data_IF_057566494840
#
_entry.id   IF_057566494840
#
_cell.length_a   1.000
_cell.length_b   1.000
_cell.length_c   1.000
_cell.angle_alpha   90.00
_cell.angle_beta   90.00
_cell.angle_gamma   90.00
#
_symmetry.space_group_name_H-M   'P 1'
#
loop_
_entity.id
_entity.type
_entity.pdbx_description
1 polymer ?
#
# COMPACT_ATOMS: atom_id res chain seq x y z
N UNK A 1 60.81 -24.77 -17.95
CA UNK A 1 61.54 -26.10 -16.86
C UNK A 1 60.72 -26.55 -15.82
N UNK A 2 60.29 -27.50 -16.47
CA UNK A 2 61.10 -28.78 -15.90
C UNK A 2 60.08 -29.92 -14.45
N UNK A 3 58.67 -30.42 -14.90
CA UNK A 3 59.08 -31.82 -15.35
C UNK A 3 59.57 -33.22 -14.18
N UNK A 4 58.48 -33.99 -13.87
CA UNK A 4 59.00 -35.21 -13.89
C UNK A 4 58.38 -35.95 -12.66
N UNK A 5 57.40 -36.50 -12.34
CA UNK A 5 57.17 -38.14 -13.09
C UNK A 5 57.74 -38.95 -12.07
N UNK A 6 56.94 -39.91 -11.35
CA UNK A 6 57.22 -41.19 -11.32
C UNK A 6 55.83 -41.93 -10.64
N UNK A 7 54.99 -42.58 -10.47
CA UNK A 7 55.10 -44.04 -11.04
C UNK A 7 55.34 -45.25 -9.61
N UNK A 8 54.08 -46.03 -9.42
CA UNK A 8 54.31 -47.73 -9.57
C UNK A 8 54.65 -48.13 -8.00
N UNK A 9 53.53 -48.99 -7.77
CA UNK A 9 53.34 -50.49 -7.60
C UNK A 9 52.53 -51.05 -6.56
N UNK A 10 51.55 -51.53 -6.91
CA UNK A 10 50.98 -53.17 -7.05
C UNK A 10 51.73 -53.93 -6.06
N UNK A 11 50.61 -54.50 -5.31
CA UNK A 11 50.83 -55.44 -4.44
C UNK A 11 49.24 -56.42 -4.29
N UNK A 12 49.17 -57.72 -4.90
CA UNK A 12 48.06 -58.84 -4.72
C UNK A 12 48.50 -59.51 -2.89
N UNK A 13 47.36 -60.11 -2.63
CA UNK A 13 47.27 -61.53 -2.13
C UNK A 13 46.24 -61.81 -1.79
N UNK A 14 44.95 -62.64 -2.07
CA UNK A 14 44.46 -63.67 -1.69
C UNK A 14 43.66 -64.17 -0.41
N UNK A 15 42.83 -63.92 -0.34
CA UNK A 15 41.53 -65.18 0.20
C UNK A 15 41.40 -65.89 1.31
N UNK A 16 40.02 -65.76 1.24
CA UNK A 16 39.53 -67.31 2.43
C UNK A 16 38.25 -66.84 3.53
N UNK A 17 37.27 -67.44 3.27
CA UNK A 17 36.63 -67.36 4.40
C UNK A 17 34.96 -67.20 3.52
N UNK A 18 34.28 -67.90 3.72
CA UNK A 18 33.01 -68.06 3.58
C UNK A 18 31.85 -68.05 5.04
N UNK A 19 31.10 -67.37 5.44
CA UNK A 19 29.66 -68.47 5.87
C UNK A 19 28.78 -66.89 6.54
N UNK A 20 27.19 -67.36 6.21
CA UNK A 20 26.20 -66.52 5.99
C UNK A 20 25.96 -65.81 7.45
N UNK A 21 25.46 -64.48 7.05
CA UNK A 21 24.71 -63.85 8.82
C UNK A 21 23.89 -63.26 8.38
N UNK A 22 22.41 -63.45 8.71
CA UNK A 22 21.36 -62.67 8.68
C UNK A 22 21.11 -61.16 8.41
N UNK A 23 19.96 -61.54 7.10
CA UNK A 23 19.32 -60.14 6.80
C UNK A 23 18.91 -59.51 7.61
N UNK A 24 19.58 -58.35 8.12
CA UNK A 24 18.68 -56.90 8.91
C UNK A 24 17.53 -56.45 7.94
N UNK A 25 16.49 -56.75 8.24
CA UNK A 25 15.35 -55.88 7.42
C UNK A 25 15.10 -54.97 8.20
N UNK A 26 15.39 -53.66 7.06
CA UNK A 26 15.71 -52.21 7.49
C UNK A 26 14.20 -51.63 7.29
N UNK A 27 13.02 -51.51 8.55
CA UNK A 27 12.09 -51.32 8.47
C UNK A 27 12.04 -49.92 7.70
N UNK A 28 11.47 -49.62 6.31
CA UNK A 28 11.41 -47.87 5.99
C UNK A 28 10.45 -47.71 6.81
N UNK A 29 11.26 -46.94 7.77
CA UNK A 29 9.88 -45.98 8.24
C UNK A 29 8.54 -45.08 7.35
N UNK A 30 7.29 -45.56 7.89
CA UNK A 30 6.27 -44.73 6.45
C UNK A 30 6.80 -43.15 6.04
N UNK A 31 6.13 -43.47 5.16
CA UNK A 31 6.74 -42.04 4.26
C UNK A 31 6.23 -40.68 4.62
N UNK A 32 6.72 -40.08 5.37
CA UNK A 32 6.49 -38.47 5.59
C UNK A 32 5.37 -38.12 4.87
N UNK A 33 4.33 -37.96 5.20
CA UNK A 33 3.27 -37.25 4.36
C UNK A 33 3.91 -35.67 3.84
N UNK A 34 4.31 -35.47 3.48
CA UNK A 34 4.48 -34.16 2.72
C UNK A 34 2.83 -33.80 2.27
N UNK A 35 2.78 -33.02 3.00
CA UNK A 35 1.39 -31.73 2.39
C UNK A 35 1.28 -31.52 1.56
N UNK A 36 1.09 -31.91 0.49
CA UNK A 36 1.02 -31.53 -1.12
C UNK A 36 0.38 -30.16 -0.66
N UNK A 37 1.00 -29.15 -0.71
CA UNK A 37 0.70 -27.51 -0.78
C UNK A 37 -0.21 -27.25 -2.17
N UNK A 38 -1.42 -27.10 -1.52
CA UNK A 38 -2.41 -26.78 -2.73
C UNK A 38 -2.34 -25.86 -3.52
N UNK A 39 -2.04 -26.82 -4.61
CA UNK A 39 -2.20 -26.43 -6.14
C UNK A 39 -3.05 -25.40 -6.84
N UNK A 40 -3.97 -24.60 -5.91
CA UNK A 40 -4.45 -23.92 -6.34
C UNK A 40 -4.88 -22.37 -5.25
N UNK A 41 -5.61 -21.55 -5.77
CA UNK A 41 -5.71 -20.42 -5.25
C UNK A 41 -6.72 -20.10 -5.31
N UNK A 42 -7.48 -18.94 -4.32
CA UNK A 42 -8.77 -18.13 -4.72
C UNK A 42 -8.48 -16.66 -5.39
N UNK A 43 -9.64 -16.80 -6.07
CA UNK A 43 -9.61 -15.17 -6.55
C UNK A 43 -10.60 -14.63 -6.63
N UNK A 44 -10.78 -13.03 -6.37
CA UNK A 44 -11.96 -12.62 -6.38
C UNK A 44 -12.10 -11.86 -8.11
N UNK A 45 -13.17 -11.85 -8.52
CA UNK A 45 -13.65 -11.67 -10.03
C UNK A 45 -14.51 -10.94 -9.91
N UNK A 46 -14.72 -9.68 -10.27
CA UNK A 46 -16.09 -8.81 -10.46
C UNK A 46 -16.34 -9.30 -11.90
N UNK A 47 -17.82 -9.59 -11.76
CA UNK A 47 -18.22 -10.49 -12.87
C UNK A 47 -19.69 -9.31 -13.31
N UNK A 48 -19.94 -7.90 -13.10
CA UNK A 48 -20.43 -7.02 -13.06
C UNK A 48 -20.57 -6.06 -12.27
N UNK A 49 -21.05 -5.07 -12.33
CA UNK A 49 -21.55 -3.79 -11.80
C UNK A 49 -22.00 -3.79 -10.61
N UNK A 50 -20.83 -4.23 -9.22
CA UNK A 50 -21.32 -4.13 -8.06
C UNK A 50 -21.23 -5.37 -7.71
N UNK A 51 -20.82 -6.47 -8.65
CA UNK A 51 -20.66 -7.75 -8.30
C UNK A 51 -19.84 -8.66 -8.15
N UNK A 52 -19.53 -9.40 -7.35
CA UNK A 52 -18.13 -10.05 -7.10
C UNK A 52 -18.40 -11.40 -7.02
N UNK A 53 -17.66 -12.24 -7.37
CA UNK A 53 -17.48 -13.76 -7.20
C UNK A 53 -16.58 -14.36 -7.11
N UNK A 54 -15.93 -15.43 -5.92
CA UNK A 54 -14.71 -16.01 -5.86
C UNK A 54 -14.66 -17.48 -7.07
N UNK A 55 -13.25 -17.00 -7.18
CA UNK A 55 -13.13 -18.51 -7.77
C UNK A 55 -12.00 -19.35 -7.69
N UNK A 56 -11.70 -20.30 -7.83
CA UNK A 56 -10.79 -21.47 -7.03
C UNK A 56 -9.63 -21.24 -8.71
N UNK A 57 -8.30 -20.92 -9.01
CA UNK A 57 -7.71 -21.06 -9.92
C UNK A 57 -6.55 -21.72 -9.69
N UNK A 58 -5.66 -22.28 -10.42
CA UNK A 58 -4.52 -22.79 -10.52
C UNK A 58 -3.34 -21.54 -10.11
N UNK A 59 -2.37 -22.05 -9.32
CA UNK A 59 -1.29 -21.32 -8.86
C UNK A 59 -0.91 -20.91 -9.80
N UNK A 60 -0.64 -19.27 -10.44
CA UNK A 60 0.18 -18.95 -11.27
C UNK A 60 1.64 -19.59 -11.05
N UNK A 61 2.85 -19.72 -12.09
CA UNK A 61 4.12 -19.84 -11.73
C UNK A 61 4.35 -18.20 -12.60
N UNK A 62 5.47 -17.86 -11.38
CA UNK A 62 6.49 -16.77 -11.70
C UNK A 62 6.98 -16.61 -13.03
N UNK A 63 6.99 -15.92 -13.71
CA UNK A 63 8.06 -15.47 -15.11
C UNK A 63 9.40 -15.56 -14.31
N UNK A 64 10.34 -15.33 -15.53
CA UNK A 64 11.59 -15.47 -14.92
C UNK A 64 11.98 -14.04 -14.03
N UNK A 65 11.67 -12.84 -14.04
CA UNK A 65 12.13 -11.71 -12.97
C UNK A 65 10.77 -11.75 -12.28
N UNK A 66 9.42 -12.42 -11.97
CA UNK A 66 8.90 -12.55 -11.11
C UNK A 66 9.40 -13.25 -9.91
N UNK A 67 8.33 -13.02 -8.51
CA UNK A 67 7.88 -13.55 -7.76
C UNK A 67 6.53 -13.71 -7.38
N UNK A 68 6.47 -14.96 -6.59
CA UNK A 68 4.49 -15.44 -6.12
C UNK A 68 4.93 -14.95 -5.25
N UNK A 69 3.80 -14.06 -4.58
CA UNK A 69 3.94 -13.94 -3.13
C UNK A 69 2.17 -14.84 -2.88
N UNK A 70 2.29 -15.44 -1.43
CA UNK A 70 1.38 -16.09 -0.99
C UNK A 70 0.99 -14.85 0.26
N UNK A 71 -0.50 -13.80 0.16
CA UNK A 71 -0.84 -12.83 0.27
C UNK A 71 -1.32 -13.26 1.60
N UNK A 72 -0.85 -12.50 2.74
CA UNK A 72 -1.71 -11.90 4.27
C UNK A 72 -2.76 -11.23 3.71
N UNK A 73 -3.03 -10.45 3.19
CA UNK A 73 -3.67 -9.35 2.64
C UNK A 73 -3.86 -7.95 1.67
N UNK A 74 -4.72 -7.51 1.47
CA UNK A 74 -4.96 -6.17 0.74
C UNK A 74 -5.22 -5.40 1.06
N UNK A 75 -5.36 -3.93 0.89
CA UNK A 75 -6.05 -2.88 1.61
C UNK A 75 -6.89 -2.70 0.48
N UNK A 76 -8.39 -2.05 0.54
CA UNK A 76 -9.66 -1.28 -0.07
C UNK A 76 -9.43 0.07 -0.23
N UNK A 77 -9.02 0.28 -1.21
CA UNK A 77 -8.58 1.86 -2.12
C UNK A 77 -9.81 2.33 -2.32
N UNK A 78 -10.13 3.79 -2.86
CA UNK A 78 -11.40 4.35 -3.34
C UNK A 78 -11.31 4.43 -4.46
N UNK A 79 -10.21 4.26 -5.20
CA UNK A 79 -9.97 4.10 -6.81
C UNK A 79 -10.73 3.02 -6.87
N UNK A 80 -10.94 2.07 -6.30
CA UNK A 80 -11.43 0.61 -7.09
C UNK A 80 -12.92 1.00 -7.10
N UNK A 81 -13.65 1.76 -6.79
CA UNK A 81 -15.23 2.50 -6.62
C UNK A 81 -16.08 2.38 -7.49
N UNK A 82 -14.96 3.30 -8.46
CA UNK A 82 -15.51 3.71 -9.98
C UNK A 82 -15.31 2.48 -10.94
N UNK A 83 -14.66 1.55 -11.04
CA UNK A 83 -14.50 0.49 -12.03
C UNK A 83 -14.93 -0.57 -11.12
N UNK A 84 -15.82 -0.83 -10.05
CA UNK A 84 -16.60 -1.94 -9.37
C UNK A 84 -17.81 -1.17 -9.50
N UNK A 85 -18.05 0.04 -9.91
CA UNK A 85 -19.77 0.41 -9.73
C UNK A 85 -19.74 0.10 -11.56
N UNK A 86 -19.10 -0.37 -12.38
CA UNK A 86 -18.81 -0.53 -13.68
C UNK A 86 -19.77 0.96 -14.75
N UNK A 87 -18.63 1.66 -14.58
CA UNK A 87 -18.61 2.24 -15.69
C UNK A 87 -18.48 1.59 -17.44
N UNK A 88 -18.91 2.56 -18.21
CA UNK A 88 -19.40 1.94 -19.56
C UNK A 88 -17.99 1.78 -20.23
N UNK A 89 -16.88 2.58 -19.69
CA UNK A 89 -15.56 1.53 -20.31
C UNK A 89 -15.03 0.69 -19.40
N UNK A 90 -15.97 0.07 -18.58
CA UNK A 90 -15.29 -1.25 -17.68
C UNK A 90 -15.94 -2.28 -18.89
N UNK A 91 -14.61 -3.63 -18.66
CA UNK A 91 -15.18 -4.83 -19.65
C UNK A 91 -15.24 -5.78 -18.21
N UNK A 92 -16.83 -6.85 -18.18
CA UNK A 92 -16.66 -7.93 -17.16
C UNK A 92 -16.57 -9.00 -18.05
N UNK A 93 -15.65 -10.37 -17.28
CA UNK A 93 -15.05 -10.35 -15.89
C UNK A 93 -14.27 -9.58 -15.99
N UNK A 94 -13.64 -8.95 -15.00
CA UNK A 94 -12.41 -8.74 -15.01
C UNK A 94 -11.52 -9.84 -14.70
N UNK A 95 -9.87 -9.74 -14.99
CA UNK A 95 -9.04 -10.60 -14.24
C UNK A 95 -9.21 -10.70 -12.91
N UNK A 96 -8.96 -12.47 -12.81
CA UNK A 96 -8.75 -12.76 -11.35
C UNK A 96 -7.98 -11.83 -10.43
N UNK A 97 -8.51 -11.20 -9.15
CA UNK A 97 -7.68 -10.52 -8.20
C UNK A 97 -7.70 -9.10 -8.59
N UNK A 98 -8.00 -9.30 -9.55
CA UNK A 98 -8.35 -7.40 -10.10
C UNK A 98 -8.58 -6.51 -9.27
N UNK A 99 -8.43 -5.07 -9.61
CA UNK A 99 -8.37 -3.80 -9.12
C UNK A 99 -7.92 -4.24 -7.80
N UNK A 100 -7.30 -5.06 -6.80
CA UNK A 100 -6.04 -5.00 -5.87
C UNK A 100 -5.43 -4.92 -6.37
N UNK A 101 -4.52 -3.92 -5.25
CA UNK A 101 -3.20 -3.15 -5.48
C UNK A 101 -2.65 -2.46 -3.80
N UNK A 102 -3.04 -3.03 -3.35
CA UNK A 102 -2.14 -3.16 -2.11
C UNK A 102 -1.91 -4.04 -1.43
N UNK A 103 -1.13 -5.01 -1.55
CA UNK A 103 -1.20 -6.32 -1.41
C UNK A 103 0.22 -6.14 -0.18
N UNK A 104 0.22 -7.36 0.22
CA UNK A 104 1.43 -7.47 1.18
C UNK A 104 1.26 -9.18 1.78
N UNK A 105 2.32 -9.43 2.04
CA UNK A 105 2.40 -11.21 2.23
C UNK A 105 3.95 -12.06 2.50
N UNK A 106 4.15 -13.41 1.99
CA UNK A 106 5.36 -13.79 1.62
C UNK A 106 5.33 -14.60 0.94
N UNK A 107 6.84 -14.31 0.18
CA UNK A 107 7.07 -15.01 -0.86
C UNK A 107 7.36 -16.40 -1.17
N UNK A 108 6.26 -17.31 -1.76
CA UNK A 108 6.21 -18.11 -2.09
C UNK A 108 7.17 -19.37 -2.99
N UNK A 109 6.94 -18.50 -4.09
CA UNK A 109 8.09 -18.91 -5.39
C UNK A 109 9.15 -17.72 -5.88
N UNK A 110 10.00 -17.92 -6.45
CA UNK A 110 10.43 -16.96 -7.35
C UNK A 110 10.92 -17.47 -8.49
N UNK A 111 11.05 -16.58 -9.83
CA UNK A 111 11.38 -16.99 -11.53
C UNK A 111 12.76 -17.36 -11.07
N UNK A 112 13.48 -17.70 -12.32
CA UNK A 112 14.76 -18.33 -12.32
C UNK A 112 16.11 -16.77 -12.67
N UNK A 113 15.37 -16.24 -12.81
CA UNK A 113 16.30 -15.00 -12.54
C UNK A 113 16.34 -13.74 -11.56
N UNK A 114 15.77 -14.09 -10.83
CA UNK A 114 15.39 -13.19 -9.64
C UNK A 114 16.91 -13.76 -8.77
N UNK A 115 17.29 -12.40 -8.49
CA UNK A 115 18.41 -12.22 -7.04
C UNK A 115 17.74 -10.86 -5.98
N UNK A 116 18.30 -11.83 -4.67
CA UNK A 116 18.30 -10.79 -3.46
C UNK A 116 16.77 -10.85 -2.78
N UNK A 117 15.41 -11.92 -3.34
CA UNK A 117 14.29 -11.77 -3.09
C UNK A 117 14.41 -13.91 -2.63
N UNK A 118 13.91 -14.34 -1.81
CA UNK A 118 13.85 -15.82 -1.61
C UNK A 118 12.24 -16.09 -0.84
N UNK A 119 12.16 -17.25 -1.41
CA UNK A 119 11.03 -17.72 -0.50
C UNK A 119 11.29 -17.78 1.09
N UNK A 120 9.98 -17.22 1.79
CA UNK A 120 10.09 -17.20 3.33
C UNK A 120 10.12 -15.82 3.38
N UNK A 121 10.60 -14.86 2.53
CA UNK A 121 10.81 -13.35 2.92
C UNK A 121 9.11 -12.78 2.93
N UNK A 122 8.85 -12.06 4.04
CA UNK A 122 7.81 -11.10 3.77
C UNK A 122 8.06 -9.68 3.37
N UNK A 123 6.82 -9.59 2.50
CA UNK A 123 6.86 -8.06 1.37
C UNK A 123 5.90 -7.62 1.41
N UNK A 124 5.95 -6.31 1.03
CA UNK A 124 4.89 -5.35 0.24
C UNK A 124 5.02 -5.00 -0.77
N UNK A 125 4.35 -5.64 -1.77
CA UNK A 125 3.70 -5.07 -3.42
C UNK A 125 3.25 -4.28 -3.91
N UNK A 126 3.95 -3.55 -4.96
CA UNK A 126 3.23 -3.17 -6.23
C UNK A 126 2.41 -4.20 -7.41
N UNK A 127 1.32 -4.27 -6.98
CA UNK A 127 1.02 -5.35 -8.02
C UNK A 127 -0.61 -5.13 -8.21
N UNK A 128 -0.74 -5.93 -8.71
CA UNK A 128 -2.28 -5.63 -9.35
C UNK A 128 -3.80 -6.60 -9.40
N UNK A 129 -3.61 -7.59 -8.72
CA UNK A 129 -4.36 -9.01 -8.71
C UNK A 129 -4.37 -9.16 -7.45
N UNK A 130 -4.11 -8.60 -6.21
CA UNK A 130 -3.86 -8.66 -4.84
C UNK A 130 -5.40 -9.23 -4.01
N UNK A 131 -6.81 -8.97 -4.78
CA UNK A 131 -7.61 -9.32 -4.32
C UNK A 131 -7.39 -10.57 -4.79
N UNK A 132 -6.96 -11.85 -3.77
CA UNK A 132 -6.83 -13.17 -4.21
C UNK A 132 -5.97 -13.58 -2.98
N UNK A 133 -5.41 -14.74 -2.81
CA UNK A 133 -4.39 -15.93 -1.43
C UNK A 133 -3.06 -15.71 -2.27
N UNK A 134 -3.04 -15.37 -3.85
CA UNK A 134 -2.00 -14.88 -4.26
C UNK A 134 -1.58 -13.92 -5.43
N UNK A 135 0.07 -13.48 -5.30
CA UNK A 135 -0.45 -12.47 -6.61
C UNK A 135 1.26 -12.78 -7.01
N UNK A 136 1.16 -12.30 -8.39
CA UNK A 136 2.36 -12.05 -9.10
C UNK A 136 2.79 -10.64 -9.23
N UNK A 137 4.34 -10.38 -8.68
CA UNK A 137 4.46 -9.18 -8.65
C UNK A 137 6.62 -9.48 -9.78
N UNK A 138 6.81 -8.28 -10.28
CA UNK A 138 8.34 -8.22 -10.76
C UNK A 138 8.96 -7.76 -9.43
N UNK A 139 10.09 -8.40 -9.42
CA UNK A 139 10.85 -8.66 -8.16
C UNK A 139 11.33 -7.10 -7.88
N UNK A 140 11.54 -6.17 -8.96
CA UNK A 140 11.90 -4.79 -8.61
C UNK A 140 10.56 -3.63 -8.18
N UNK A 141 9.50 -4.34 -8.31
CA UNK A 141 8.15 -4.12 -7.63
C UNK A 141 7.91 -4.56 -5.79
N UNK A 142 8.85 -5.04 -5.63
CA UNK A 142 8.74 -5.87 -4.40
C UNK A 142 9.77 -5.28 -3.16
N UNK A 143 9.10 -5.13 -2.03
CA UNK A 143 9.83 -4.33 -0.50
C UNK A 143 9.92 -5.33 0.24
N UNK A 144 11.16 -5.55 0.41
CA UNK A 144 11.30 -6.53 1.83
C UNK A 144 10.66 -6.22 3.35
N UNK A 145 9.74 -6.57 4.57
CA UNK A 145 9.37 -6.07 5.04
C UNK A 145 10.32 -6.46 6.54
N UNK A 146 10.79 -5.43 7.67
CA UNK A 146 11.86 -5.89 8.42
C UNK A 146 10.81 -6.64 9.61
N UNK A 147 11.41 -7.22 10.26
CA UNK A 147 10.98 -8.28 11.44
C UNK A 147 10.62 -7.19 12.24
N UNK A 148 10.76 -6.22 12.56
CA UNK A 148 10.31 -4.79 13.75
C UNK A 148 8.61 -5.02 13.10
N UNK A 149 8.11 -5.50 11.96
CA UNK A 149 6.50 -5.25 11.36
C UNK A 149 6.20 -6.41 11.58
N UNK A 150 6.53 -7.12 11.99
CA UNK A 150 5.83 -8.83 11.84
C UNK A 150 5.06 -8.99 12.75
N UNK A 151 4.43 -9.42 11.36
CA UNK A 151 2.22 -9.65 12.32
C UNK A 151 1.90 -8.20 11.91
N UNK A 152 2.33 -7.39 11.36
CA UNK A 152 1.30 -5.97 11.11
C UNK A 152 1.18 -6.20 9.70
N UNK A 153 -0.36 -5.27 9.56
CA UNK A 153 -0.51 -4.92 8.02
C UNK A 153 -0.02 -4.35 7.75
N UNK A 154 0.86 -4.35 5.93
CA UNK A 154 1.79 -3.18 5.39
C UNK A 154 1.00 -3.29 3.72
N UNK A 155 -0.02 -2.48 3.97
CA UNK A 155 -0.11 -2.32 2.68
C UNK A 155 0.28 -0.87 1.96
N UNK A 156 1.45 -1.33 1.20
CA UNK A 156 2.64 -0.61 1.21
C UNK A 156 2.33 0.32 -0.01
N UNK A 157 1.38 0.35 -0.98
CA UNK A 157 1.40 1.42 -2.09
C UNK A 157 0.96 2.50 -1.41
N UNK A 158 -0.49 2.55 -0.49
CA UNK A 158 -0.96 3.88 -0.10
C UNK A 158 0.03 4.23 1.04
N UNK A 159 0.51 3.83 1.59
CA UNK A 159 2.11 3.97 2.83
C UNK A 159 2.68 4.86 1.54
N UNK A 160 3.16 4.20 0.14
CA UNK A 160 4.19 4.91 -0.59
C UNK A 160 3.74 6.24 -1.15
N UNK A 161 2.29 6.20 -1.18
CA UNK A 161 1.51 7.02 -2.55
C UNK A 161 1.78 8.58 -0.76
N UNK A 162 1.28 8.55 0.12
CA UNK A 162 1.58 9.38 1.60
C UNK A 162 3.12 9.66 1.64
N UNK A 163 3.94 9.01 1.59
CA UNK A 163 5.35 9.47 1.66
C UNK A 163 5.71 10.62 -0.06
N UNK A 164 5.35 9.91 -1.22
CA UNK A 164 5.65 10.81 -2.27
C UNK A 164 5.29 12.02 -2.22
N UNK A 165 4.12 11.78 -1.78
CA UNK A 165 3.67 12.98 -1.54
C UNK A 165 3.67 14.02 -0.79
N UNK A 166 4.11 13.95 0.47
CA UNK A 166 4.35 14.23 1.45
C UNK A 166 6.01 14.96 1.40
N UNK A 167 7.01 14.54 0.28
CA UNK A 167 8.33 14.56 0.01
C UNK A 167 7.80 15.90 -0.93
N UNK A 168 7.11 15.58 -2.25
CA UNK A 168 6.40 16.86 -2.96
C UNK A 168 6.09 18.05 -2.33
N UNK A 169 5.55 17.98 -1.39
CA UNK A 169 4.46 19.20 -0.15
C UNK A 169 5.48 19.94 0.61
N UNK A 170 6.79 19.38 0.45
CA UNK A 170 7.94 20.53 1.17
C UNK A 170 8.04 20.95 2.01
N UNK A 171 6.93 20.33 3.30
CA UNK A 171 6.37 20.73 4.68
C UNK A 171 7.68 20.42 5.47
N UNK A 172 8.10 21.51 5.89
CA UNK A 172 9.16 22.20 6.97
C UNK A 172 8.42 22.86 8.65
N UNK A 173 9.52 22.36 9.36
CA UNK A 173 9.16 22.89 10.68
C UNK A 173 8.86 24.61 10.99
N UNK A 174 7.65 24.56 12.03
CA UNK A 174 6.90 25.70 11.96
C UNK A 174 6.02 26.56 10.79
N UNK A 175 6.01 25.17 9.68
CA UNK A 175 5.29 25.85 8.84
C UNK A 175 3.60 25.57 9.24
N UNK A 176 2.60 26.55 8.89
CA UNK A 176 1.46 26.26 8.75
C UNK A 176 0.90 25.34 7.81
N UNK A 177 0.38 24.08 7.85
CA UNK A 177 -0.08 23.41 7.32
C UNK A 177 -1.88 23.27 6.99
N UNK A 178 -2.54 23.26 6.19
CA UNK A 178 -3.90 22.94 5.83
C UNK A 178 -4.41 21.57 5.29
N UNK A 179 -4.76 20.79 6.05
CA UNK A 179 -5.22 19.17 5.11
C UNK A 179 -6.61 18.91 5.00
N UNK A 180 -7.06 18.90 4.03
CA UNK A 180 -8.51 19.08 3.75
C UNK A 180 -8.72 17.65 3.18
N UNK A 181 -9.68 16.79 3.98
CA UNK A 181 -9.82 15.56 3.83
C UNK A 181 -9.10 14.41 5.02
N UNK A 182 -9.71 14.43 5.94
CA UNK A 182 -9.05 13.24 6.97
C UNK A 182 -9.68 11.79 6.52
N UNK A 183 -9.39 11.33 5.41
CA UNK A 183 -9.30 9.78 5.27
C UNK A 183 -8.24 9.14 5.57
N UNK A 184 -7.87 7.79 4.72
CA UNK A 184 -6.65 6.97 5.23
C UNK A 184 -5.38 8.33 4.84
N UNK A 185 -5.79 8.76 3.52
CA UNK A 185 -4.29 9.60 3.10
C UNK A 185 -4.03 10.53 3.69
N UNK A 186 -5.30 11.70 3.87
CA UNK A 186 -5.50 12.36 5.07
C UNK A 186 -4.56 12.02 6.13
N UNK A 187 -4.73 11.37 7.13
CA UNK A 187 -4.86 10.66 8.13
C UNK A 187 -2.94 10.62 8.34
N UNK A 188 -2.49 9.84 7.06
CA UNK A 188 -1.04 9.50 7.10
C UNK A 188 0.04 11.04 6.94
N UNK A 189 -1.03 11.83 6.65
CA UNK A 189 -0.14 13.15 5.57
C UNK A 189 -0.24 13.71 7.18
N UNK A 190 -0.69 13.80 8.10
CA UNK A 190 -1.30 14.53 9.51
C UNK A 190 0.04 14.23 10.59
N UNK A 191 0.02 12.71 10.07
CA UNK A 191 0.90 12.13 11.43
C UNK A 191 2.07 12.86 10.49
N UNK A 192 2.71 12.98 9.50
CA UNK A 192 3.83 13.09 8.45
C UNK A 192 4.24 14.71 8.97
N UNK A 193 3.42 15.52 8.72
CA UNK A 193 3.42 17.32 9.08
C UNK A 193 3.92 17.38 10.57
N UNK A 194 3.02 16.27 11.35
CA UNK A 194 2.64 16.81 12.78
C UNK A 194 4.31 16.52 13.34
N UNK A 195 4.94 15.16 12.51
CA UNK A 195 6.04 14.87 13.05
C UNK A 195 7.39 15.96 12.47
N UNK A 196 6.96 16.38 10.92
CA UNK A 196 8.16 17.03 10.91
C UNK A 196 7.95 18.48 11.47
N UNK A 197 7.14 19.00 12.46
CA UNK A 197 7.16 20.11 13.65
C UNK A 197 6.17 21.25 12.66
N UNK A 198 5.53 20.89 11.92
CA UNK A 198 4.85 22.26 11.02
C UNK A 198 2.80 22.01 11.88
N UNK A 199 2.98 22.90 12.17
CA UNK A 199 1.53 23.37 12.70
C UNK A 199 0.03 23.12 11.68
N UNK A 200 -0.38 21.70 12.14
CA UNK A 200 -1.20 21.25 11.39
C UNK A 200 -3.12 21.86 11.48
N UNK A 201 -3.54 21.97 10.50
CA UNK A 201 -5.10 22.41 10.53
C UNK A 201 -5.78 21.34 9.91
N UNK A 202 -6.39 20.42 10.56
CA UNK A 202 -7.24 19.17 9.77
C UNK A 202 -8.76 19.84 9.30
N UNK A 203 -9.25 19.79 8.74
CA UNK A 203 -10.64 19.83 8.14
C UNK A 203 -11.11 18.45 7.27
N UNK A 204 -12.12 18.26 7.62
CA UNK A 204 -12.82 16.63 7.61
C UNK A 204 -14.55 17.33 7.81
N UNK A 205 -15.00 16.80 7.04
CA UNK A 205 -16.81 16.58 7.38
C UNK A 205 -17.31 15.30 8.64
N UNK A 206 -16.28 14.67 9.12
CA UNK A 206 -16.61 13.76 9.65
C UNK A 206 -16.18 13.80 11.09
N UNK A 207 -16.80 14.06 12.05
CA UNK A 207 -16.39 14.47 13.31
C UNK A 207 -15.22 13.39 14.20
N UNK A 208 -15.98 11.76 13.93
CA UNK A 208 -15.04 10.76 14.01
C UNK A 208 -13.43 10.76 13.12
N UNK A 209 -13.31 11.57 11.85
CA UNK A 209 -11.70 11.80 11.18
C UNK A 209 -10.90 12.89 12.19
N UNK A 210 -11.80 13.75 12.09
CA UNK A 210 -11.36 14.95 13.19
C UNK A 210 -11.17 14.49 14.64
N UNK A 211 -11.35 13.59 15.31
CA UNK A 211 -11.08 13.14 16.93
C UNK A 211 -9.89 12.12 16.27
N UNK A 212 -9.49 11.59 15.32
CA UNK A 212 -8.79 10.87 15.28
C UNK A 212 -7.17 12.32 14.69
N UNK A 213 -7.65 13.17 13.91
CA UNK A 213 -6.61 13.96 13.73
C UNK A 213 -5.95 15.26 14.98
N UNK A 214 -6.92 14.83 15.73
CA UNK A 214 -6.28 15.39 17.23
C UNK A 214 -5.50 14.69 17.62
N UNK A 215 -6.17 13.42 17.63
CA UNK A 215 -5.02 11.78 18.03
C UNK A 215 -3.42 12.08 17.95
N UNK A 216 -3.92 12.53 16.29
CA UNK A 216 -2.05 12.41 15.43
C UNK A 216 -1.75 13.24 15.67
N UNK A 217 -2.12 14.37 16.52
CA UNK A 217 -1.72 15.70 16.91
C UNK A 217 -1.63 17.00 16.45
N UNK A 218 -2.67 16.96 15.77
CA UNK A 218 -2.97 17.88 14.51
C UNK A 218 -3.38 18.98 15.83
N UNK A 219 -2.55 20.05 15.20
CA UNK A 219 -2.74 21.55 16.16
C UNK A 219 -4.44 21.87 16.28
N UNK A 220 -4.89 22.12 15.49
CA UNK A 220 -6.64 22.87 15.01
C UNK A 220 -7.65 21.46 14.40
N UNK A 221 -8.28 21.53 14.38
CA UNK A 221 -9.30 20.89 13.64
C UNK A 221 -10.80 21.43 13.53
N UNK A 222 -11.13 21.61 12.14
CA UNK A 222 -12.61 22.96 11.53
C UNK A 222 -13.24 22.00 10.85
N UNK A 223 -14.25 21.93 11.28
CA UNK A 223 -15.57 20.68 10.45
C UNK A 223 -15.68 21.56 9.30
N UNK A 224 -15.99 21.10 7.99
CA UNK A 224 -15.99 21.19 6.63
C UNK A 224 -17.34 20.90 6.04
N UNK A 225 -18.03 21.82 6.80
CA UNK A 225 -19.47 22.68 6.82
C UNK A 225 -19.98 23.92 6.11
N UNK A 226 -19.26 24.89 6.60
CA UNK A 226 -19.45 26.05 5.50
C UNK A 226 -18.29 26.57 4.75
N UNK A 227 -18.29 26.88 3.97
CA UNK A 227 -16.87 27.78 3.24
C UNK A 227 -16.40 29.10 3.79
N UNK A 228 -17.09 29.80 3.93
CA UNK A 228 -16.61 30.96 4.45
C UNK A 228 -15.95 31.06 5.74
N UNK A 229 -16.78 30.45 6.74
CA UNK A 229 -16.53 30.20 8.49
C UNK A 229 -15.21 29.29 8.27
N UNK A 230 -14.43 28.11 7.44
CA UNK A 230 -13.35 27.61 7.18
C UNK A 230 -12.31 28.86 6.64
N UNK A 231 -12.67 29.76 5.53
CA UNK A 231 -11.61 30.77 5.67
C UNK A 231 -11.32 31.59 6.84
N UNK A 232 -12.75 32.08 7.01
CA UNK A 232 -12.37 32.77 8.77
C UNK A 232 -11.46 32.44 9.33
N UNK A 233 -11.64 31.35 10.10
CA UNK A 233 -11.26 30.80 11.03
C UNK A 233 -9.95 30.45 10.66
N UNK A 234 -9.64 30.04 9.86
CA UNK A 234 -8.33 29.87 9.50
C UNK A 234 -7.39 31.36 9.07
N UNK A 235 -8.10 32.18 8.67
CA UNK A 235 -7.31 33.58 8.70
C UNK A 235 -7.28 34.10 10.20
N UNK A 236 -8.25 33.69 11.09
CA UNK A 236 -8.18 33.70 12.48
C UNK A 236 -6.81 33.29 12.91
N UNK A 237 -6.63 32.00 12.96
CA UNK A 237 -5.43 31.53 13.26
C UNK A 237 -4.26 31.34 12.97
N UNK A 238 -3.90 32.15 11.73
CA UNK A 238 -3.13 32.54 10.67
C UNK A 238 -2.58 34.55 11.26
N UNK A 239 -3.41 34.65 12.03
CA UNK A 239 -3.24 36.48 11.64
C UNK A 239 -3.38 37.31 10.05
N UNK A 240 -4.34 36.20 9.43
CA UNK A 240 -4.78 37.12 8.26
C UNK A 240 -3.60 36.39 7.53
N UNK A 241 -2.49 35.70 7.31
CA UNK A 241 -1.35 34.74 6.31
C UNK A 241 -1.98 33.88 5.90
N UNK A 242 -2.72 33.36 5.87
CA UNK A 242 -2.77 31.72 5.48
C UNK A 242 -2.15 30.87 5.53
N UNK A 243 -2.32 29.62 4.99
CA UNK A 243 -1.41 28.45 5.01
C UNK A 243 0.03 28.66 4.29
N UNK A 244 0.68 27.97 4.91
CA UNK A 244 2.57 28.11 3.77
C UNK A 244 1.91 26.33 2.77
N UNK A 245 1.30 25.45 3.13
CA UNK A 245 1.22 24.44 3.04
C UNK A 245 -0.57 24.03 2.81
N UNK A 246 -1.04 23.71 2.12
CA UNK A 246 -2.34 23.25 1.62
C UNK A 246 -2.43 22.00 0.75
N UNK A 247 -2.60 20.97 1.61
CA UNK A 247 -3.00 19.54 1.20
C UNK A 247 -4.65 19.23 0.86
N UNK A 248 -5.17 19.19 -0.24
CA UNK A 248 -6.06 18.53 -0.94
C UNK A 248 -6.52 17.04 -0.94
N UNK A 249 -7.22 16.21 -0.32
CA UNK A 249 -7.08 14.68 0.37
C UNK A 249 -8.55 14.31 -0.50
N UNK A 250 -9.16 15.00 -1.04
CA UNK A 250 -10.43 14.84 -1.35
C UNK A 250 -11.02 14.57 -2.93
N UNK A 251 -10.12 14.97 -3.46
CA UNK A 251 -10.24 15.06 -5.17
C UNK A 251 -11.76 15.24 -5.65
N UNK A 252 -12.26 16.57 -4.84
CA UNK A 252 -13.73 17.10 -5.55
C UNK A 252 -13.29 18.42 -5.49
N UNK A 253 -14.52 19.22 -6.36
CA UNK A 253 -14.56 20.34 -6.28
C UNK A 253 -14.70 21.50 -5.39
N UNK A 254 -15.67 20.78 -4.42
CA UNK A 254 -15.19 22.21 -3.53
C UNK A 254 -14.12 22.50 -2.12
N UNK A 255 -13.93 20.80 -2.12
CA UNK A 255 -11.86 20.99 -1.76
C UNK A 255 -11.30 21.79 -2.11
N UNK A 256 -11.05 21.63 -3.64
CA UNK A 256 -10.16 21.97 -4.47
C UNK A 256 -10.23 23.80 -4.00
N UNK A 257 -11.58 24.18 -4.39
CA UNK A 257 -11.78 25.67 -4.52
C UNK A 257 -11.52 26.25 -3.05
N UNK A 258 -11.57 25.34 -1.78
CA UNK A 258 -11.30 25.98 -0.21
C UNK A 258 -9.55 25.72 -0.24
N UNK A 259 -9.39 24.73 -0.96
CA UNK A 259 -7.98 24.84 -1.00
C UNK A 259 -6.75 25.99 -1.26
N UNK A 260 -7.82 26.49 -2.22
CA UNK A 260 -7.07 27.55 -3.23
C UNK A 260 -6.76 28.58 -2.07
N UNK A 261 -8.37 28.91 -1.79
CA UNK A 261 -8.32 29.94 -0.71
C UNK A 261 -7.64 30.28 0.85
N UNK A 262 -7.17 28.67 0.94
CA UNK A 262 -6.65 28.66 2.17
C UNK A 262 -4.93 28.73 2.11
N UNK A 263 -4.56 28.95 1.05
CA UNK A 263 -3.09 28.95 0.09
C UNK A 263 -2.96 30.38 0.18
N UNK A 264 -1.67 30.78 0.94
CA UNK A 264 -1.13 31.93 1.31
C UNK A 264 -0.39 32.54 0.09
N UNK A 265 -0.48 33.72 0.15
CA UNK A 265 0.96 34.22 -1.35
C UNK A 265 1.61 33.60 -0.85
N UNK A 266 2.80 33.03 -2.43
CA UNK A 266 3.86 32.34 -2.54
C UNK A 266 3.27 31.05 -1.83
N UNK A 267 2.22 30.53 -1.19
CA UNK A 267 2.38 29.09 -0.78
C UNK A 267 2.23 28.38 -1.57
N UNK A 268 2.58 26.75 -0.88
CA UNK A 268 2.15 25.65 -2.23
C UNK A 268 0.46 24.86 -1.83
N UNK A 269 0.27 24.49 -3.10
CA UNK A 269 -1.00 24.33 -3.22
C UNK A 269 -0.75 22.68 -3.69
N UNK A 270 -1.32 21.75 -2.88
CA UNK A 270 -0.71 20.08 -3.05
C UNK A 270 -1.91 19.42 -3.01
N UNK A 271 -2.18 19.02 -4.93
CA UNK A 271 -3.33 18.27 -4.76
C UNK A 271 -3.04 16.67 -4.49
N UNK A 272 -3.64 16.11 -3.78
CA UNK A 272 -3.08 14.70 -3.54
C UNK A 272 -4.20 13.70 -3.77
N UNK A 273 -5.51 14.44 -3.70
CA UNK A 273 -6.96 13.92 -4.04
C UNK A 273 -7.27 13.13 -5.59
N UNK A 274 -7.26 12.03 -5.65
CA UNK A 274 -7.59 11.45 -7.41
C UNK A 274 -8.96 12.17 -7.55
N UNK A 275 -8.73 12.70 -8.57
CA UNK A 275 -9.59 13.19 -9.29
C UNK A 275 -10.29 12.38 -10.00
N UNK A 276 -10.76 11.30 -9.99
CA UNK A 276 -11.17 10.18 -11.51
C UNK A 276 -12.71 10.62 -11.67
N UNK A 277 -13.58 11.58 -11.32
CA UNK A 277 -15.34 11.59 -11.55
C UNK A 277 -14.90 12.88 -12.30
N UNK A 278 -14.34 13.85 -13.16
CA UNK A 278 -14.42 14.22 -14.19
C UNK A 278 -13.19 15.79 -14.18
N UNK A 279 -13.36 16.60 -14.90
CA UNK A 279 -12.58 18.02 -15.48
C UNK A 279 -13.29 18.65 -13.90
N UNK A 280 -12.29 19.90 -13.43
CA UNK A 280 -12.49 20.59 -12.44
C UNK A 280 -11.87 21.80 -12.89
N UNK A 281 -12.85 22.85 -12.44
CA UNK A 281 -12.90 24.36 -12.63
C UNK A 281 -11.72 24.83 -11.10
N UNK A 282 -10.69 25.79 -11.71
CA UNK A 282 -10.11 26.04 -10.53
C UNK A 282 -10.26 28.26 -11.04
N UNK A 283 -10.16 28.92 -9.89
CA UNK A 283 -10.00 30.58 -10.05
C UNK A 283 -8.88 31.14 -10.19
N UNK A 284 -8.04 30.84 -11.47
CA UNK A 284 -6.93 31.35 -12.03
C UNK A 284 -6.73 32.34 -11.91
N UNK A 285 -7.45 33.67 -11.69
CA UNK A 285 -6.83 35.04 -11.24
C UNK A 285 -6.40 34.94 -10.22
N UNK A 286 -7.28 34.24 -8.72
CA UNK A 286 -6.67 34.27 -7.71
C UNK A 286 -5.46 33.67 -7.37
N UNK A 287 -5.59 32.34 -8.08
CA UNK A 287 -3.98 31.63 -7.97
C UNK A 287 -2.97 32.57 -8.60
N UNK A 288 -2.93 33.19 -9.69
CA UNK A 288 -2.21 33.80 -10.42
C UNK A 288 -1.92 35.34 -9.32
N UNK A 289 -3.18 35.77 -8.58
CA UNK A 289 -2.51 36.76 -8.06
C UNK A 289 -2.01 36.54 -6.70
N UNK A 290 -2.15 35.70 -6.14
CA UNK A 290 -1.30 34.98 -4.98
C UNK A 290 -0.08 34.43 -5.51
N UNK A 291 0.56 34.06 -6.87
CA UNK A 291 1.55 33.41 -7.04
C UNK A 291 1.78 32.15 -6.52
N UNK A 292 0.93 31.19 -6.28
CA UNK A 292 0.80 29.62 -6.00
C UNK A 292 1.28 29.20 -6.76
N UNK A 293 2.07 28.23 -5.65
CA UNK A 293 3.10 27.35 -6.81
C UNK A 293 1.92 25.75 -5.93
N UNK A 294 1.22 25.59 -7.60
CA UNK A 294 0.39 24.47 -7.33
C UNK A 294 0.72 23.31 -7.96
N UNK A 295 1.06 22.11 -7.01
CA UNK A 295 1.58 20.70 -7.57
C UNK A 295 0.54 19.84 -7.32
N UNK A 296 0.55 19.00 -9.03
CA UNK A 296 -0.48 17.17 -9.49
C UNK A 296 0.89 16.21 -8.00
N UNK A 297 0.26 15.85 -6.92
CA UNK A 297 1.36 14.87 -6.17
C UNK A 297 1.21 13.66 -6.73
N UNK A 298 0.07 13.23 -7.76
CA UNK A 298 0.25 12.01 -7.77
C UNK A 298 1.39 11.49 -8.90
N UNK A 299 1.48 10.24 -8.24
CA UNK A 299 2.47 9.82 -8.96
C UNK A 299 2.39 8.68 -9.94
N UNK A 300 3.16 8.29 -11.07
CA UNK A 300 2.76 7.35 -12.00
C UNK A 300 4.07 6.56 -12.48
N UNK A 301 5.36 6.77 -11.88
CA UNK A 301 6.76 5.75 -12.26
C UNK A 301 6.62 5.03 -11.04
N UNK A 302 6.80 3.54 -11.43
CA UNK A 302 6.49 2.50 -10.41
C UNK A 302 8.10 2.82 -9.23
N UNK A 303 8.90 2.91 -10.09
CA UNK A 303 10.21 3.55 -9.20
C UNK A 303 9.86 4.15 -7.88
N UNK A 304 9.12 5.17 -8.53
CA UNK A 304 9.16 5.94 -7.14
C UNK A 304 8.12 6.13 -6.37
N UNK A 305 6.69 4.97 -6.74
CA UNK A 305 6.06 3.86 -5.66
C UNK A 305 7.08 3.00 -4.85
N UNK A 306 7.77 2.11 -5.13
CA UNK A 306 8.46 1.33 -4.75
C UNK A 306 9.54 2.07 -3.48
N UNK A 307 10.35 3.75 -4.28
CA UNK A 307 10.75 4.14 -3.14
C UNK A 307 10.31 4.77 -1.76
N UNK A 308 9.00 5.39 -2.54
CA UNK A 308 7.73 5.69 -1.56
C UNK A 308 7.41 4.30 -0.39
N UNK A 309 7.16 3.73 -0.97
CA UNK A 309 7.23 2.43 0.07
C UNK A 309 8.45 1.51 0.87
N UNK A 310 9.59 1.81 0.50
CA UNK A 310 10.71 1.48 1.31
C UNK A 310 10.15 2.83 2.16
N UNK A 311 10.19 4.11 1.67
CA UNK A 311 10.22 5.22 2.52
C UNK A 311 9.40 5.14 3.81
N UNK A 312 8.22 4.28 3.69
CA UNK A 312 7.13 4.44 4.46
C UNK A 312 7.52 3.33 5.64
N UNK A 313 7.98 2.22 5.25
CA UNK A 313 8.53 0.90 6.15
C UNK A 313 9.57 1.70 7.14
N UNK A 314 10.62 2.37 6.13
CA UNK A 314 11.86 3.27 7.12
C UNK A 314 10.93 4.33 8.49
N UNK A 315 10.16 5.40 7.65
CA UNK A 315 9.14 6.10 8.80
C UNK A 315 8.36 5.39 10.03
N UNK A 316 8.07 4.00 9.84
CA UNK A 316 7.47 3.08 10.74
C UNK A 316 8.53 2.47 11.55
N UNK A 317 9.41 2.14 10.87
CA UNK A 317 10.50 1.64 12.08
C UNK A 317 11.02 3.23 13.11
N UNK A 318 11.04 4.38 12.10
CA UNK A 318 11.98 5.24 13.66
C UNK A 318 10.64 5.85 14.36
N UNK A 319 9.05 5.31 13.67
CA UNK A 319 7.93 6.30 15.03
C UNK A 319 7.46 7.25 14.34
N UNK A 320 7.71 7.95 12.77
CA UNK A 320 7.31 8.93 11.91
C UNK A 320 5.90 8.57 11.38
N UNK A 321 5.55 7.40 11.56
CA UNK A 321 4.38 7.26 10.73
C UNK A 321 3.82 5.62 11.34
N UNK A 322 2.62 5.53 11.99
CA UNK A 322 1.79 4.99 12.38
C UNK A 322 0.60 4.48 11.52
N UNK A 323 0.52 3.84 11.17
CA UNK A 323 -0.38 3.14 10.29
C UNK A 323 -1.70 2.36 10.79
N UNK A 324 -1.19 1.84 12.07
CA UNK A 324 -2.30 1.08 12.46
C UNK A 324 -3.19 1.38 13.22
N UNK A 325 -3.43 2.44 13.79
CA UNK A 325 -5.28 2.93 14.06
C UNK A 325 -6.12 3.10 13.22
N UNK A 326 -5.45 3.43 12.08
CA UNK A 326 -6.32 3.72 10.86
C UNK A 326 -6.73 2.12 10.04
N UNK A 327 -6.35 1.45 10.11
CA UNK A 327 -6.73 0.17 9.63
C UNK A 327 -8.17 -0.17 10.67
N UNK A 328 -9.37 0.39 10.25
CA UNK A 328 -10.76 0.40 11.32
C UNK A 328 -11.54 -0.98 10.91
N UNK A 329 -11.67 -1.65 9.82
CA UNK A 329 -12.77 -2.44 9.20
C UNK A 329 -11.40 -3.51 8.62
N UNK A 330 -11.91 -4.74 9.00
CA UNK A 330 -11.04 -5.65 8.23
C UNK A 330 -12.21 -7.08 7.71
N UNK A 331 -11.86 -7.38 7.06
CA UNK A 331 -12.59 -8.19 6.00
C UNK A 331 -11.75 -8.92 4.95
N UNK A 332 -12.87 -10.85 4.92
CA UNK A 332 -12.63 -11.95 4.39
C UNK A 332 -12.72 -11.33 3.14
N UNK A 333 -12.27 -12.12 1.70
CA UNK A 333 -12.14 -12.05 1.01
C UNK A 333 -13.15 -12.60 0.06
N UNK A 334 -14.08 -13.45 1.07
CA UNK A 334 -15.52 -13.65 0.12
C UNK A 334 -16.63 -12.19 1.02
N UNK A 335 -16.09 -11.40 1.66
CA UNK A 335 -17.03 -10.23 2.09
C UNK A 335 -16.27 -8.99 1.38
N UNK A 336 -15.60 -9.40 0.16
CA UNK A 336 -14.65 -8.41 -0.69
C UNK A 336 -15.66 -6.81 -1.33
N UNK A 337 -17.63 -7.62 -1.41
CA UNK A 337 -18.39 -6.61 -1.83
C UNK A 337 -18.65 -5.70 -0.63
N UNK A 338 -18.52 -6.04 0.65
CA UNK A 338 -19.38 -5.90 1.72
C UNK A 338 -17.70 -4.49 2.11
N UNK A 339 -16.82 -4.82 2.06
CA UNK A 339 -15.35 -4.06 1.89
C UNK A 339 -15.74 -2.93 1.25
N UNK A 340 -16.27 -3.37 -0.38
CA UNK A 340 -16.10 -2.27 -1.34
C UNK A 340 -17.05 -1.22 -0.80
N UNK A 341 -18.30 -1.96 -0.01
CA UNK A 341 -19.45 -0.99 -0.27
C UNK A 341 -19.24 -0.08 0.82
N UNK A 342 -18.57 -0.92 2.13
CA UNK A 342 -18.31 0.19 3.91
C UNK A 342 -17.23 1.39 2.90
N UNK A 343 -16.24 0.94 1.67
CA UNK A 343 -15.12 2.29 1.34
C UNK A 343 -16.01 3.50 0.84
N UNK A 344 -17.20 2.79 0.19
CA UNK A 344 -17.62 3.70 -0.58
C UNK A 344 -19.33 4.82 0.67
N UNK A 345 -19.68 3.91 1.60
CA UNK A 345 -21.09 4.77 2.43
C UNK A 345 -19.91 5.35 3.31
N UNK A 346 -18.56 4.70 4.06
CA UNK A 346 -17.99 5.29 5.04
C UNK A 346 -18.81 5.62 6.90
N UNK A 347 -19.28 3.92 6.54
CA UNK A 347 -20.34 4.02 8.04
C UNK A 347 -19.36 4.94 8.94
N UNK A 348 -20.10 5.22 10.16
CA UNK A 348 -19.49 6.16 11.71
C UNK A 348 -17.86 4.94 11.69
N UNK A 349 -17.00 5.59 12.35
CA UNK A 349 -15.59 4.86 12.90
C UNK A 349 -14.88 4.53 11.83
N UNK A 350 -15.32 4.27 10.48
CA UNK A 350 -14.75 3.75 8.73
C UNK A 350 -13.66 4.69 8.43
N UNK A 351 -12.54 4.10 8.35
CA UNK A 351 -11.43 4.94 7.87
C UNK A 351 -10.89 4.05 6.55
N UNK A 352 -10.29 2.72 6.87
CA UNK A 352 -9.80 2.04 5.89
C UNK A 352 -9.79 0.41 6.03
N UNK A 353 -10.69 -0.13 4.85
CA UNK A 353 -10.72 -1.44 5.06
C UNK A 353 -9.30 -2.41 4.73
N UNK A 354 -9.04 -3.21 5.19
CA UNK A 354 -8.33 -4.60 4.35
C UNK A 354 -9.39 -5.56 4.46
N UNK A 355 -8.86 -6.31 3.38
CA UNK A 355 -8.96 -8.19 3.13
C UNK A 355 -8.04 -9.08 3.99
N UNK A 356 -8.07 -9.62 4.29
CA UNK A 356 -7.48 -10.64 4.88
C UNK A 356 -7.62 -12.10 4.37
N UNK A 357 -6.29 -12.71 4.18
CA UNK A 357 -6.73 -14.47 3.97
C UNK A 357 -5.77 -15.47 4.91
N UNK A 358 -6.27 -16.41 5.07
CA UNK A 358 -6.46 -17.53 6.05
C UNK A 358 -4.57 -18.00 5.86
#
# INVERSE_FOLDING_TARGET
MGVRNCERRAGLVEAGGTTPGSAQRTEEGPPMNTTAQSRSMQAAVVTGPGRITIKTLDLPEPGPNQVRIALEGCGVCASNLTPWAGPDWMTFPTEPGGLGHEGWGVVDAVGSAVTGIAPGQRVAALSYHAYGTHDLAEADAVVPLPASLAGQPVPGEPLGCAMNIFARSDIAAGQTVAIIGIGFLGALLTQLAVKAGAQVIAISRRPFALELARRMGAHTTIAMDDHWRIIEAVKALTGGQMCDRVIEAMGKQWPLDLAGELTRERGRLVIAGYHQDGPRQVNMQLWNWRGLDVINAHERDPKLYVSGIRAAIAAMEDGRLDPTPLYTHVYRLEELDDALNATRDRPDGFLKALVTYP
#
